data_IF_944081166303
#
_entry.id   IF_944081166303
#
_cell.length_a   1.000
_cell.length_b   1.000
_cell.length_c   1.000
_cell.angle_alpha   90.00
_cell.angle_beta   90.00
_cell.angle_gamma   90.00
#
_symmetry.space_group_name_H-M   'P 1'
#
loop_
_entity.id
_entity.type
_entity.pdbx_description
1 polymer ?
#
# COMPACT_ATOMS: atom_id res chain seq x y z
N UNK A 1 53.14 36.62 -6.69
CA UNK A 1 51.78 36.54 -7.25
C UNK A 1 51.09 34.96 -6.55
N UNK A 2 50.45 34.99 -5.97
CA UNK A 2 50.15 33.90 -5.19
C UNK A 2 48.79 33.74 -5.85
N UNK A 3 48.13 32.83 -6.43
CA UNK A 3 46.93 32.24 -6.82
C UNK A 3 45.58 31.55 -5.79
N UNK A 4 44.77 32.47 -5.42
CA UNK A 4 44.03 32.16 -4.72
C UNK A 4 43.06 30.78 -5.35
N UNK A 5 43.15 29.79 -5.21
CA UNK A 5 42.46 28.97 -5.76
C UNK A 5 40.81 28.96 -5.07
N UNK A 6 39.63 29.71 -5.68
CA UNK A 6 38.11 29.38 -4.90
C UNK A 6 38.06 28.46 -4.35
N UNK A 7 37.40 28.35 -3.14
CA UNK A 7 36.71 27.09 -2.99
C UNK A 7 35.55 27.05 -3.62
N UNK A 8 35.01 26.05 -4.83
CA UNK A 8 34.19 26.44 -5.47
C UNK A 8 33.58 24.87 -5.38
N UNK A 9 34.46 24.26 -4.54
CA UNK A 9 34.37 22.56 -4.30
C UNK A 9 33.39 22.21 -3.72
N UNK A 10 33.24 22.98 -2.21
CA UNK A 10 32.37 22.47 -1.12
C UNK A 10 31.24 22.92 -1.53
N UNK A 11 30.44 23.72 -1.66
CA UNK A 11 29.22 24.40 -2.29
C UNK A 11 28.71 22.94 -3.39
N UNK A 12 28.47 21.93 -3.93
CA UNK A 12 28.49 21.73 -5.01
C UNK A 12 28.51 19.96 -4.48
N UNK A 13 30.01 19.90 -3.76
CA UNK A 13 29.19 18.74 -2.94
C UNK A 13 28.23 18.62 -1.71
N UNK A 14 28.32 19.54 -1.12
CA UNK A 14 27.21 19.48 -0.48
C UNK A 14 25.51 20.06 -0.58
N UNK A 15 25.50 20.49 -1.51
CA UNK A 15 24.33 20.43 -2.28
C UNK A 15 23.87 19.10 -3.01
N UNK A 16 24.84 18.13 -3.89
CA UNK A 16 25.05 16.78 -3.89
C UNK A 16 24.46 15.96 -2.87
N UNK A 17 25.05 16.39 -1.58
CA UNK A 17 25.10 15.32 -0.69
C UNK A 17 23.38 15.29 -0.26
N UNK A 18 23.04 16.89 -0.20
CA UNK A 18 21.36 17.46 0.29
C UNK A 18 20.60 16.80 -0.34
N UNK A 19 20.71 16.46 -1.92
CA UNK A 19 20.17 16.23 -3.18
C UNK A 19 19.61 14.10 -2.94
N UNK A 20 21.00 13.84 -2.66
CA UNK A 20 21.03 12.16 -2.85
C UNK A 20 21.07 11.30 -1.82
N UNK A 21 21.24 12.07 -0.35
CA UNK A 21 20.53 11.49 0.82
C UNK A 21 19.21 11.47 1.70
N UNK A 22 18.37 10.58 2.27
CA UNK A 22 17.36 11.37 3.28
C UNK A 22 18.05 11.29 4.50
N UNK A 23 18.51 12.31 5.46
CA UNK A 23 18.87 12.56 6.56
C UNK A 23 17.78 12.38 7.99
N UNK A 24 18.10 12.06 8.65
CA UNK A 24 16.69 11.53 9.83
C UNK A 24 18.00 12.43 10.75
N UNK A 25 16.78 13.60 11.99
CA UNK A 25 17.06 14.36 12.53
C UNK A 25 16.58 14.15 13.73
N UNK A 26 17.43 13.54 15.07
CA UNK A 26 16.85 13.48 16.22
C UNK A 26 15.96 11.91 15.94
N UNK A 27 15.01 12.07 17.33
CA UNK A 27 14.85 10.85 17.50
C UNK A 27 13.42 10.23 16.69
N UNK A 28 13.34 9.29 16.32
CA UNK A 28 11.63 8.82 15.90
C UNK A 28 10.62 9.05 16.73
N UNK A 29 9.32 9.49 15.84
CA UNK A 29 8.05 9.67 16.34
C UNK A 29 7.13 8.19 15.98
N UNK A 30 6.82 7.66 17.27
CA UNK A 30 6.02 6.36 17.42
C UNK A 30 4.59 6.77 16.35
N UNK A 31 4.03 5.88 15.74
CA UNK A 31 2.22 6.51 15.49
C UNK A 31 1.69 5.11 14.96
N UNK A 32 0.78 4.98 15.26
CA UNK A 32 0.11 3.86 13.78
C UNK A 32 0.05 4.31 12.36
N UNK A 33 0.35 3.14 11.65
CA UNK A 33 0.09 3.14 10.22
C UNK A 33 -0.85 3.01 9.68
N UNK A 34 -1.88 3.63 8.90
CA UNK A 34 -2.71 3.24 8.35
C UNK A 34 -2.63 1.79 7.39
N UNK A 35 -3.78 1.12 7.82
CA UNK A 35 -3.74 -0.30 6.76
C UNK A 35 -4.93 0.23 5.38
N UNK A 36 -4.71 0.14 4.42
CA UNK A 36 -5.68 0.81 3.77
C UNK A 36 -6.15 0.05 2.76
N UNK A 37 -5.44 -0.71 2.72
CA UNK A 37 -5.55 -2.05 1.57
C UNK A 37 -5.41 -3.64 1.92
N UNK A 38 -6.01 -4.09 1.30
CA UNK A 38 -6.35 -6.03 1.44
C UNK A 38 -6.53 -6.73 0.09
N UNK A 39 -6.01 -8.12 -0.08
CA UNK A 39 -6.46 -8.89 -0.94
C UNK A 39 -6.96 -10.30 -0.59
N UNK A 40 -7.62 -11.13 -0.63
CA UNK A 40 -7.89 -12.03 0.38
C UNK A 40 -8.88 -13.09 -0.35
N UNK A 41 -9.17 -13.81 -0.47
CA UNK A 41 -9.90 -15.17 -1.36
C UNK A 41 -11.66 -14.76 -0.81
N UNK A 42 -12.87 -14.61 -1.27
CA UNK A 42 -14.44 -14.33 -0.55
C UNK A 42 -14.66 -15.43 0.28
N UNK A 43 -14.32 -17.24 -0.20
CA UNK A 43 -14.36 -18.09 0.30
C UNK A 43 -13.38 -18.78 0.50
N UNK A 44 -12.85 -19.42 1.49
CA UNK A 44 -12.14 -20.30 1.82
C UNK A 44 -12.40 -21.68 2.59
N UNK A 45 -11.56 -22.96 2.48
CA UNK A 45 -12.33 -23.98 2.86
C UNK A 45 -11.04 -23.69 4.67
N UNK A 46 -12.02 -24.57 5.38
CA UNK A 46 -12.07 -24.38 6.96
C UNK A 46 -10.57 -25.50 7.04
N UNK A 47 -9.29 -25.01 7.73
CA UNK A 47 -8.22 -25.79 7.98
C UNK A 47 -7.55 -25.84 6.88
N UNK A 48 -7.33 -25.00 5.91
CA UNK A 48 -6.89 -24.89 4.32
C UNK A 48 -6.50 -23.62 4.19
N UNK A 49 -4.72 -23.71 4.40
CA UNK A 49 -3.94 -22.57 4.24
C UNK A 49 -4.49 -21.77 3.01
N UNK A 50 -4.31 -20.35 3.24
CA UNK A 50 -4.56 -18.98 2.53
C UNK A 50 -3.39 -17.75 2.10
N UNK A 51 -2.88 -17.31 1.23
CA UNK A 51 -2.64 -15.81 1.49
C UNK A 51 -4.03 -14.77 1.50
N UNK A 52 -3.37 -13.91 2.95
CA UNK A 52 -4.18 -13.29 3.20
C UNK A 52 -2.93 -11.68 2.84
N UNK A 53 -3.21 -10.60 1.82
CA UNK A 53 -2.19 -9.63 1.90
C UNK A 53 -2.99 -8.73 2.13
N UNK A 54 -1.86 -7.69 2.67
CA UNK A 54 -2.50 -6.29 3.20
C UNK A 54 -1.42 -5.41 2.73
N UNK A 55 -2.25 -3.87 2.91
CA UNK A 55 -0.89 -2.74 3.04
C UNK A 55 -1.51 -1.55 3.15
N UNK A 56 -0.46 -0.63 2.85
CA UNK A 56 -0.88 0.45 3.62
C UNK A 56 0.70 2.14 3.72
N UNK A 57 -0.09 3.38 3.89
CA UNK A 57 1.10 3.96 3.79
C UNK A 57 2.07 3.82 5.05
N UNK A 58 3.27 4.61 4.92
CA UNK A 58 4.09 4.38 6.27
C UNK A 58 4.43 6.05 6.00
N UNK A 59 5.25 6.78 5.25
CA UNK A 59 5.95 8.24 5.27
C UNK A 59 5.63 9.10 4.27
N UNK A 60 5.49 10.17 4.28
CA UNK A 60 5.77 11.09 2.99
C UNK A 60 7.32 11.08 2.69
N UNK A 61 8.12 10.49 3.15
CA UNK A 61 9.40 11.09 3.33
C UNK A 61 9.84 9.48 3.36
N UNK A 62 11.71 9.26 2.68
CA UNK A 62 11.85 8.00 2.65
C UNK A 62 12.47 7.70 3.98
N UNK A 63 12.44 8.65 4.85
CA UNK A 63 13.28 8.02 6.50
C UNK A 63 12.00 7.52 7.60
N UNK A 64 10.68 7.42 7.09
CA UNK A 64 10.07 6.15 7.80
C UNK A 64 10.15 5.09 8.01
N UNK A 65 10.09 4.09 8.49
CA UNK A 65 10.50 2.50 9.07
C UNK A 65 9.28 2.37 9.66
N UNK A 66 8.84 1.05 8.61
CA UNK A 66 7.71 0.34 8.92
C UNK A 66 8.24 -0.84 10.50
N UNK A 67 7.57 -0.34 11.41
CA UNK A 67 7.91 -1.19 12.82
C UNK A 67 7.31 -2.66 12.92
N UNK A 68 6.24 -2.98 13.01
CA UNK A 68 5.17 -3.80 12.49
C UNK A 68 3.60 -3.44 11.45
N UNK A 69 3.91 -4.96 11.60
CA UNK A 69 2.44 -5.27 10.61
C UNK A 69 1.84 -6.20 11.25
N UNK A 70 0.52 -6.83 11.83
CA UNK A 70 0.15 -7.71 12.52
C UNK A 70 -1.32 -7.82 11.88
N UNK A 71 -1.47 -9.58 11.40
CA UNK A 71 -3.01 -10.11 11.61
C UNK A 71 -3.21 -10.57 12.45
N UNK A 72 -4.40 -10.83 13.64
CA UNK A 72 -5.19 -11.52 14.25
C UNK A 72 -6.63 -12.36 13.65
N UNK A 73 -7.13 -13.41 13.99
CA UNK A 73 -8.01 -14.12 13.99
C UNK A 73 -8.28 -14.00 15.23
N UNK A 74 -9.83 -13.62 15.44
CA UNK A 74 -10.66 -14.03 16.34
C UNK A 74 -12.12 -15.07 15.90
N UNK A 75 -12.89 -14.61 16.62
CA UNK A 75 -14.07 -16.13 16.28
C UNK A 75 -14.59 -15.57 15.08
N UNK A 76 -14.79 -14.34 14.97
CA UNK A 76 -15.25 -13.58 14.20
C UNK A 76 -14.99 -12.86 13.21
N UNK A 77 -13.94 -12.17 13.06
CA UNK A 77 -13.00 -10.87 12.49
C UNK A 77 -11.57 -11.95 12.40
N UNK A 78 -10.92 -11.10 11.11
CA UNK A 78 -9.84 -10.75 10.83
C UNK A 78 -9.25 -9.11 11.43
N UNK A 79 -7.94 -9.12 11.99
CA UNK A 79 -7.92 -8.29 12.69
C UNK A 79 -6.13 -7.27 12.12
N UNK A 80 -6.38 -6.02 11.48
CA UNK A 80 -4.95 -5.92 11.22
C UNK A 80 -4.54 -4.43 11.60
N UNK A 81 -3.25 -4.53 12.05
CA UNK A 81 -3.24 -3.06 12.72
C UNK A 81 -1.20 -3.22 12.15
N UNK A 82 -0.79 -1.92 11.89
CA UNK A 82 0.08 -1.55 11.42
C UNK A 82 1.06 -0.28 12.77
N UNK A 83 2.34 -0.64 12.72
CA UNK A 83 2.97 0.93 13.70
C UNK A 83 3.74 0.99 13.05
N UNK A 84 4.56 2.43 13.10
CA UNK A 84 5.53 3.33 12.11
C UNK A 84 6.45 3.64 13.31
N UNK A 85 7.68 4.03 12.81
CA UNK A 85 8.33 5.33 13.25
C UNK A 85 8.97 6.24 12.43
N UNK A 86 8.11 7.69 12.15
CA UNK A 86 8.53 8.41 11.43
C UNK A 86 10.09 9.57 12.18
N UNK A 87 10.39 10.14 11.33
CA UNK A 87 11.66 10.86 11.85
C UNK A 87 11.72 12.13 10.73
N UNK A 88 12.29 12.94 11.59
CA UNK A 88 12.29 14.31 10.85
C UNK A 88 13.47 14.63 9.81
N UNK A 89 13.03 15.15 8.81
CA UNK A 89 14.25 14.22 7.70
C UNK A 89 14.60 15.73 6.62
N UNK A 90 15.54 15.90 6.04
CA UNK A 90 16.07 16.44 5.08
C UNK A 90 16.32 15.42 3.87
N UNK A 91 14.96 16.12 2.78
CA UNK A 91 14.97 14.79 1.73
C UNK A 91 14.47 15.02 0.46
N UNK A 92 14.73 14.40 -0.18
CA UNK A 92 13.39 14.83 -1.58
C UNK A 92 12.20 14.32 -0.99
N UNK A 93 11.14 14.21 -1.27
CA UNK A 93 9.97 13.72 -0.74
C UNK A 93 9.58 12.83 -1.86
N UNK A 94 9.22 11.44 -1.02
CA UNK A 94 9.56 10.09 -1.41
C UNK A 94 8.11 9.12 -0.42
N UNK A 95 7.11 9.20 -0.90
CA UNK A 95 6.06 8.22 -0.42
C UNK A 95 6.70 6.82 0.08
N UNK A 96 6.74 6.77 0.98
CA UNK A 96 6.93 5.08 1.26
C UNK A 96 5.29 4.40 1.53
N UNK A 97 5.23 3.00 1.63
CA UNK A 97 3.69 2.86 1.77
C UNK A 97 4.90 0.94 2.43
N UNK A 98 3.74 0.12 2.64
CA UNK A 98 3.96 -1.23 3.27
C UNK A 98 2.89 -2.12 2.28
N UNK A 99 3.84 -3.13 2.22
CA UNK A 99 2.72 -4.65 1.97
C UNK A 99 3.15 -5.84 2.66
N UNK A 100 2.20 -6.29 3.02
CA UNK A 100 2.07 -7.98 3.47
C UNK A 100 1.70 -9.01 2.81
N UNK A 101 2.29 -9.99 3.01
CA UNK A 101 1.91 -11.24 2.87
C UNK A 101 1.43 -12.41 4.02
N UNK A 102 0.84 -12.86 4.29
CA UNK A 102 0.70 -13.58 5.69
C UNK A 102 -0.26 -14.93 4.76
N UNK A 103 0.54 -16.26 5.46
CA UNK A 103 -0.56 -17.31 5.39
C UNK A 103 -0.96 -17.44 6.45
N UNK A 104 -2.15 -17.86 6.07
CA UNK A 104 -3.71 -17.80 7.43
C UNK A 104 -4.66 -19.19 6.91
N UNK A 105 -5.00 -19.64 8.05
CA UNK A 105 -5.91 -20.76 8.26
C UNK A 105 -6.77 -20.61 9.44
N UNK A 106 -8.09 -21.23 8.81
CA UNK A 106 -9.30 -20.36 9.30
C UNK A 106 -10.07 -22.14 10.57
N UNK A 107 -9.71 -22.14 10.80
CA UNK A 107 -10.42 -23.78 12.15
C UNK A 107 -11.80 -23.73 12.19
N UNK A 108 -12.41 -22.42 12.28
CA UNK A 108 -14.10 -22.78 12.40
C UNK A 108 -14.86 -22.30 11.51
N UNK A 109 -15.79 -22.85 10.60
CA UNK A 109 -16.81 -22.25 9.27
C UNK A 109 -17.86 -20.96 10.38
N UNK A 110 -17.32 -19.52 9.33
CA UNK A 110 -18.26 -18.44 9.64
C UNK A 110 -18.07 -17.91 8.99
N UNK A 111 -18.43 -16.53 9.27
CA UNK A 111 -18.20 -15.23 7.88
C UNK A 111 -17.68 -14.03 9.24
N UNK A 112 -16.45 -14.36 8.58
CA UNK A 112 -15.19 -13.03 9.09
C UNK A 112 -15.57 -11.79 8.82
N UNK A 113 -15.52 -10.72 9.28
CA UNK A 113 -14.85 -9.52 9.32
C UNK A 113 -13.44 -9.29 9.11
N UNK A 114 -13.05 -8.75 7.87
CA UNK A 114 -12.03 -7.96 7.92
C UNK A 114 -11.81 -6.13 8.29
N UNK A 115 -11.00 -5.88 9.37
CA UNK A 115 -11.10 -5.15 9.99
C UNK A 115 -9.81 -3.80 9.89
N UNK A 116 -9.41 -3.33 10.04
CA UNK A 116 -8.26 -1.99 10.22
C UNK A 116 -8.59 -1.81 11.54
N UNK A 117 -7.08 -1.00 12.47
CA UNK A 117 -7.25 -0.52 13.88
C UNK A 117 -8.31 0.42 13.70
N UNK A 118 -8.48 1.25 12.64
CA UNK A 118 -9.10 2.52 12.62
C UNK A 118 -10.73 1.87 12.24
N UNK A 119 -10.96 0.88 12.56
CA UNK A 119 -12.49 0.50 12.90
C UNK A 119 -13.14 0.32 11.07
N UNK A 120 -12.02 0.85 10.02
CA UNK A 120 -12.63 0.44 8.74
C UNK A 120 -13.02 -1.32 8.40
N UNK A 121 -14.00 -1.20 7.86
CA UNK A 121 -14.62 -2.85 6.93
C UNK A 121 -14.05 -2.50 5.72
N UNK A 122 -13.06 -3.86 5.87
CA UNK A 122 -12.44 -4.01 4.80
C UNK A 122 -13.08 -5.12 3.56
N UNK A 123 -14.34 -5.76 3.92
CA UNK A 123 -15.12 -6.83 3.58
C UNK A 123 -15.28 -7.53 4.77
N UNK A 124 -15.74 -8.91 3.86
CA UNK A 124 -15.93 -10.20 4.42
C UNK A 124 -15.43 -11.54 4.36
N UNK A 125 -15.03 -11.86 4.77
CA UNK A 125 -14.32 -13.66 4.57
C UNK A 125 -15.09 -14.82 4.85
N UNK A 126 -15.74 -15.64 3.95
CA UNK A 126 -16.29 -16.74 4.74
C UNK A 126 -15.41 -18.04 4.68
N UNK A 127 -15.62 -18.86 5.73
CA UNK A 127 -15.35 -20.10 5.61
C UNK A 127 -16.21 -21.10 5.75
N UNK A 128 -15.91 -22.49 4.98
CA UNK A 128 -16.93 -23.06 5.04
C UNK A 128 -16.54 -24.84 5.34
N UNK A 129 -16.84 -25.30 5.83
CA UNK A 129 -16.12 -26.76 6.11
C UNK A 129 -16.18 -27.59 4.31
N UNK A 130 -16.81 -27.16 3.31
CA UNK A 130 -16.03 -28.20 2.31
C UNK A 130 -16.39 -26.41 0.84
N UNK A 131 -16.18 -27.13 0.09
CA UNK A 131 -16.02 -26.12 -1.27
C UNK A 131 -14.65 -25.54 -1.60
N UNK A 132 -13.90 -25.21 -2.99
CA UNK A 132 -12.62 -24.80 -2.92
C UNK A 132 -12.70 -23.20 -2.98
N UNK A 133 -11.26 -22.82 -2.97
CA UNK A 133 -11.54 -21.33 -2.57
C UNK A 133 -11.98 -20.34 -3.80
N UNK A 134 -12.82 -19.42 -3.72
CA UNK A 134 -12.59 -18.59 -4.81
C UNK A 134 -12.32 -17.45 -5.00
N UNK A 135 -12.29 -16.39 -5.80
CA UNK A 135 -11.62 -15.66 -6.70
C UNK A 135 -11.03 -14.77 -5.61
N UNK A 136 -9.72 -14.02 -5.69
CA UNK A 136 -9.38 -13.36 -5.17
C UNK A 136 -9.85 -11.70 -5.00
N UNK A 137 -10.49 -11.65 -3.95
CA UNK A 137 -11.28 -10.21 -3.84
C UNK A 137 -10.01 -9.19 -3.56
N UNK A 138 -10.31 -8.10 -3.94
CA UNK A 138 -9.16 -6.72 -3.74
C UNK A 138 -10.02 -5.51 -3.00
N UNK A 139 -10.22 -4.96 -1.85
CA UNK A 139 -10.54 -3.95 -1.47
C UNK A 139 -9.61 -2.77 -1.16
N UNK A 140 -9.49 -1.84 -1.10
CA UNK A 140 -9.09 -0.56 -0.12
C UNK A 140 -8.18 0.31 -1.27
N UNK A 141 -8.35 1.71 -0.43
CA UNK A 141 -7.90 2.80 -0.63
C UNK A 141 -6.65 3.04 -1.31
N UNK A 142 -6.09 3.69 -2.04
CA UNK A 142 -4.98 4.05 -2.76
C UNK A 142 -5.01 5.06 -3.62
N UNK A 143 -3.44 5.34 -4.36
CA UNK A 143 -3.75 5.98 -5.46
C UNK A 143 -3.57 5.51 -7.14
N UNK A 144 -3.17 6.12 -8.09
CA UNK A 144 -2.84 5.74 -9.34
C UNK A 144 -1.88 6.10 -9.84
N UNK A 145 -1.50 5.39 -10.77
CA UNK A 145 -0.22 5.86 -11.54
C UNK A 145 -0.60 5.28 -12.89
N UNK A 146 -0.40 5.78 -13.60
CA UNK A 146 0.15 5.63 -15.57
C UNK A 146 1.75 4.93 -15.63
N UNK A 147 1.74 3.90 -15.46
CA UNK A 147 2.85 3.36 -16.31
C UNK A 147 3.03 2.28 -17.12
N UNK A 148 3.85 2.41 -18.08
CA UNK A 148 4.03 1.89 -19.60
C UNK A 148 2.40 0.87 -20.16
N UNK A 149 1.46 1.92 -20.24
CA UNK A 149 -0.10 1.50 -20.44
C UNK A 149 -0.13 1.10 -19.42
N UNK A 150 -0.26 0.88 -18.41
CA UNK A 150 -0.89 -0.10 -16.78
C UNK A 150 -1.52 1.03 -16.20
N UNK A 151 -2.62 1.39 -15.90
CA UNK A 151 -2.80 1.98 -14.16
C UNK A 151 -2.51 1.05 -13.34
N UNK A 152 -1.68 1.54 -12.38
CA UNK A 152 -0.83 0.97 -11.11
C UNK A 152 -2.00 1.67 -10.32
N UNK A 153 -2.27 0.40 -9.42
CA UNK A 153 -2.99 1.04 -8.06
C UNK A 153 -2.45 0.75 -6.60
N UNK A 154 -2.16 1.39 -5.53
CA UNK A 154 -1.46 0.38 -4.50
C UNK A 154 -1.90 1.09 -3.11
N UNK A 155 -1.80 0.95 -2.17
CA UNK A 155 -2.17 1.77 -0.62
C UNK A 155 -0.98 3.11 -0.98
N UNK A 156 -1.20 3.87 -0.39
CA UNK A 156 -0.89 5.08 -0.50
C UNK A 156 -0.07 5.64 -1.82
N UNK A 157 0.85 6.25 -1.93
CA UNK A 157 1.66 6.69 -3.29
C UNK A 157 1.97 5.30 -4.59
N UNK A 158 2.45 5.91 -5.49
CA UNK A 158 2.86 4.00 -6.02
C UNK A 158 4.54 4.30 -6.25
N UNK A 159 5.33 3.65 -5.45
CA UNK A 159 6.48 3.66 -5.65
C UNK A 159 7.26 2.41 -5.23
N UNK A 160 8.58 1.72 -4.98
CA UNK A 160 8.55 0.46 -5.61
C UNK A 160 7.58 -1.04 -4.68
N UNK A 161 6.77 -0.85 -4.20
CA UNK A 161 5.79 -1.62 -3.43
C UNK A 161 5.39 -2.68 -4.45
N UNK A 162 4.45 -3.67 -4.11
CA UNK A 162 3.46 -4.83 -4.91
C UNK A 162 2.59 -3.90 -5.31
N UNK A 163 2.14 -3.35 -6.12
CA UNK A 163 0.93 -2.73 -7.02
C UNK A 163 0.18 -3.68 -8.08
N UNK A 164 -0.95 -3.85 -8.41
CA UNK A 164 -2.11 -3.76 -9.09
C UNK A 164 -1.94 -3.28 -10.25
N UNK A 165 -2.28 -3.79 -11.63
CA UNK A 165 -2.62 -3.22 -12.43
C UNK A 165 -4.10 -3.08 -12.32
N UNK A 166 -4.63 -1.86 -12.93
CA UNK A 166 -6.46 -1.79 -12.82
C UNK A 166 -7.25 -2.04 -14.18
N UNK A 167 -7.81 -3.04 -14.41
CA UNK A 167 -8.71 -2.94 -15.82
C UNK A 167 -10.81 -2.91 -15.20
N UNK A 168 -10.85 -1.76 -16.37
CA UNK A 168 -12.45 -1.14 -16.08
C UNK A 168 -12.70 -0.17 -15.58
N UNK A 169 -11.00 0.63 -15.09
CA UNK A 169 -11.75 2.11 -14.60
C UNK A 169 -12.07 2.93 -15.15
N UNK A 170 -12.66 3.88 -15.13
CA UNK A 170 -13.14 5.02 -16.37
C UNK A 170 -12.49 6.16 -16.37
N UNK A 171 -12.16 6.89 -17.63
CA UNK A 171 -10.81 7.60 -17.79
C UNK A 171 -11.02 8.76 -16.74
N UNK A 172 -12.25 9.35 -16.47
CA UNK A 172 -12.19 10.45 -15.07
C UNK A 172 -11.70 10.28 -13.30
N UNK A 173 -11.98 8.73 -13.57
CA UNK A 173 -11.08 8.24 -12.14
C UNK A 173 -10.03 7.76 -12.19
N UNK A 174 -9.21 8.06 -13.66
CA UNK A 174 -7.93 7.25 -13.69
C UNK A 174 -7.29 9.03 -13.13
N UNK A 175 -7.62 10.10 -13.89
CA UNK A 175 -7.37 11.45 -13.81
C UNK A 175 -7.17 11.62 -12.22
N UNK A 176 -8.29 11.30 -11.77
CA UNK A 176 -8.65 12.03 -10.11
C UNK A 176 -8.08 11.07 -9.36
N UNK A 177 -7.84 9.83 -9.85
CA UNK A 177 -6.67 9.05 -8.85
C UNK A 177 -5.56 9.35 -8.44
N UNK A 178 -4.34 10.23 -9.52
CA UNK A 178 -3.48 10.64 -9.64
C UNK A 178 -3.07 11.59 -8.43
N UNK A 179 -4.03 12.01 -7.83
CA UNK A 179 -4.07 13.40 -6.80
C UNK A 179 -5.21 12.88 -5.56
N UNK A 180 -6.15 12.75 -5.97
CA UNK A 180 -7.00 11.96 -4.61
C UNK A 180 -6.66 10.52 -4.54
N UNK A 181 -7.25 10.18 -2.76
CA UNK A 181 -7.56 8.81 -2.96
C UNK A 181 -8.72 8.39 -3.47
N UNK A 182 -8.49 6.94 -3.85
CA UNK A 182 -9.59 6.23 -4.85
C UNK A 182 -10.26 4.94 -4.21
N UNK A 183 -11.23 4.76 -3.97
CA UNK A 183 -11.89 3.62 -3.00
C UNK A 183 -11.89 2.42 -4.05
N UNK A 184 -11.26 1.41 -4.26
CA UNK A 184 -11.22 0.40 -5.32
C UNK A 184 -11.87 -1.47 -4.50
N UNK A 185 -12.70 -1.70 -5.10
CA UNK A 185 -13.03 -3.19 -5.01
C UNK A 185 -13.34 -3.72 -6.57
N UNK A 186 -12.80 -5.06 -6.31
CA UNK A 186 -12.45 -5.93 -7.64
C UNK A 186 -12.46 -7.01 -7.21
N UNK A 187 -11.92 -7.62 -8.05
CA UNK A 187 -11.55 -9.21 -8.20
C UNK A 187 -10.40 -9.09 -8.90
N UNK A 188 -9.22 -9.97 -8.37
CA UNK A 188 -8.09 -10.66 -9.06
C UNK A 188 -8.27 -11.43 -10.55
N UNK A 189 -7.91 -11.14 -11.65
CA UNK A 189 -7.81 -11.43 -12.80
C UNK A 189 -6.27 -11.79 -13.94
N UNK A 190 -5.66 -12.58 -13.05
CA UNK A 190 -4.32 -13.06 -13.77
C UNK A 190 -3.50 -12.30 -13.72
N UNK A 191 -2.44 -11.57 -14.68
CA UNK A 191 -1.52 -11.12 -14.40
C UNK A 191 -1.30 -10.64 -15.95
N UNK A 192 -0.85 -8.72 -15.50
CA UNK A 192 -0.56 -8.51 -17.08
C UNK A 192 0.71 -7.93 -16.82
N UNK A 193 1.73 -7.40 -17.97
CA UNK A 193 3.26 -7.03 -18.43
C UNK A 193 2.60 -5.00 -18.12
N UNK A 194 3.42 -4.32 -17.45
CA UNK A 194 3.58 -3.30 -16.96
C UNK A 194 4.94 -2.61 -17.21
N UNK A 195 5.67 -2.99 -18.37
CA UNK A 195 6.60 -2.61 -19.34
C UNK A 195 8.09 -3.10 -18.21
N UNK A 196 8.33 -1.67 -17.49
CA UNK A 196 9.63 -1.83 -16.75
C UNK A 196 9.58 -2.22 -15.07
N UNK A 197 7.82 -2.41 -14.99
CA UNK A 197 7.18 -2.39 -13.56
C UNK A 197 7.03 -3.86 -14.02
N UNK A 198 7.17 -4.93 -14.69
CA UNK A 198 7.02 -6.31 -15.12
C UNK A 198 5.47 -6.25 -14.90
N UNK A 199 5.59 -8.04 -14.23
CA UNK A 199 4.37 -8.69 -14.58
C UNK A 199 3.81 -7.94 -13.12
N UNK A 200 2.37 -7.40 -13.33
CA UNK A 200 1.81 -7.08 -12.03
C UNK A 200 0.28 -7.88 -12.02
N UNK A 201 -0.34 -8.56 -10.61
CA UNK A 201 -1.58 -9.10 -10.51
C UNK A 201 -2.79 -8.23 -11.31
N UNK A 202 -3.45 -8.55 -12.01
CA UNK A 202 -4.63 -7.69 -13.05
C UNK A 202 -5.66 -7.20 -11.51
N UNK A 203 -6.29 -6.10 -11.36
CA UNK A 203 -7.75 -6.23 -10.83
C UNK A 203 -8.65 -5.77 -11.59
N UNK A 204 -9.99 -6.80 -12.12
CA UNK A 204 -11.07 -6.44 -12.37
C UNK A 204 -11.68 -4.98 -11.99
N UNK A 205 -12.17 -4.27 -11.80
CA UNK A 205 -12.52 -3.09 -11.08
C UNK A 205 -13.71 -3.72 -10.95
N UNK A 206 -14.82 -3.58 -10.07
CA UNK A 206 -16.49 -4.01 -9.95
C UNK A 206 -16.96 -2.74 -9.35
N UNK A 207 -16.06 -1.74 -8.29
CA UNK A 207 -16.57 -0.51 -7.94
C UNK A 207 -15.34 0.34 -7.60
N UNK A 208 -15.53 2.14 -8.20
CA UNK A 208 -14.30 2.45 -7.88
C UNK A 208 -15.00 4.57 -7.46
N UNK A 209 -14.74 4.66 -6.74
CA UNK A 209 -15.27 5.81 -6.67
C UNK A 209 -13.86 6.66 -5.64
N UNK A 210 -13.66 8.30 -6.62
CA UNK A 210 -12.30 9.15 -5.84
C UNK A 210 -13.28 9.76 -4.35
N UNK A 211 -12.51 9.83 -3.36
CA UNK A 211 -12.82 10.05 -2.04
C UNK A 211 -12.59 11.83 -1.72
N UNK A 212 -13.04 12.55 -1.12
CA UNK A 212 -12.31 13.88 -0.65
C UNK A 212 -11.18 14.36 -0.37
N UNK A 213 -10.11 13.11 0.21
CA UNK A 213 -9.20 13.06 0.44
C UNK A 213 -8.09 13.01 -0.43
N UNK A 214 -6.89 13.64 -0.38
CA UNK A 214 -5.71 13.58 -1.24
C UNK A 214 -4.87 12.73 -0.69
N UNK A 215 -3.82 12.26 -1.52
CA UNK A 215 -2.39 11.37 -1.40
C UNK A 215 -1.88 11.81 0.16
N UNK A 216 -1.54 13.33 0.17
CA UNK A 216 -1.13 13.32 1.56
C UNK A 216 -2.32 13.01 2.94
N UNK A 217 -3.27 12.86 2.77
CA UNK A 217 -3.82 12.74 3.86
C UNK A 217 -3.75 11.53 4.48
N UNK A 218 -3.05 10.54 3.57
CA UNK A 218 -2.61 9.48 3.94
C UNK A 218 -1.58 9.22 5.05
N UNK A 219 -0.39 10.52 5.47
CA UNK A 219 0.82 10.49 5.82
C UNK A 219 0.53 11.71 7.12
N UNK A 220 -0.54 11.56 8.03
CA UNK A 220 -0.89 12.16 8.93
C UNK A 220 0.52 11.88 9.81
#
# INVERSE_FOLDING_TARGET
MARAIAPVVPALVLAVLLTAGCWRLGDGTPSEALVTWVAYPETVEVGAPFSFEFGGPVSEDACGRLDTATLAVTDSSIELAASRTTFRAVCAPQHVSFYEARPITLETPGRYRIRASTDIDLGTLVATDSGGFSGIRTWGEGTIREAAACWLFGPGWIGSQRVFALDGLSPELREAGTDRVLHVRGRLRGFISCGNWGSRPRIRVDTAWATDRRVGDFYP
#
